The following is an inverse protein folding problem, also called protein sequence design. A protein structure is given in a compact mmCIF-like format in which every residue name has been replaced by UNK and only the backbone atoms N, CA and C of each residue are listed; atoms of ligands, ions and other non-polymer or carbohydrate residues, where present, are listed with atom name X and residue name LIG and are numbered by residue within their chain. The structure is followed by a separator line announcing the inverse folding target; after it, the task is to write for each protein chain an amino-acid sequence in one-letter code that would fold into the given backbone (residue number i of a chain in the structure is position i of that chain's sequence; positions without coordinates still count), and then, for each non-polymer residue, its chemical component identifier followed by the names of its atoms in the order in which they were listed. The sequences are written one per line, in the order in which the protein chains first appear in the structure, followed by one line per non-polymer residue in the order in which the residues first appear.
data_IF_224277896448
#
_entry.id   IF_224277896448
#
_cell.length_a   1.000
_cell.length_b   1.000
_cell.length_c   1.000
_cell.angle_alpha   90.00
_cell.angle_beta   90.00
_cell.angle_gamma   90.00
#
_symmetry.space_group_name_H-M   'P 1'
#
loop_
_entity.id
_entity.type
_entity.pdbx_description
1 polymer ?
#
# COMPACT_ATOMS: atom_id res chain seq x y z
N UNK A 1 17.34 -33.32 -6.59
CA UNK A 1 17.43 -33.30 -5.61
C UNK A 1 17.10 -34.42 -5.28
N UNK A 2 17.79 -35.72 -4.07
CA UNK A 2 17.79 -36.76 -3.86
C UNK A 2 17.00 -36.93 -2.55
N UNK A 3 16.22 -38.03 -2.14
CA UNK A 3 15.27 -38.52 -1.48
C UNK A 3 15.80 -37.65 -0.72
N UNK A 4 17.05 -38.20 0.34
CA UNK A 4 17.59 -37.82 1.43
C UNK A 4 17.91 -36.62 1.48
N UNK A 5 18.20 -35.36 0.43
CA UNK A 5 18.25 -34.09 0.40
C UNK A 5 17.04 -33.42 0.91
N UNK A 6 16.30 -33.95 0.08
CA UNK A 6 14.84 -33.75 0.88
C UNK A 6 14.28 -34.20 2.58
N UNK A 7 14.31 -35.30 2.65
CA UNK A 7 14.15 -35.27 4.47
C UNK A 7 14.74 -34.21 5.42
N UNK A 8 16.33 -33.65 4.89
CA UNK A 8 17.08 -32.83 5.90
C UNK A 8 16.38 -31.61 5.66
N UNK A 9 16.37 -31.42 4.42
CA UNK A 9 15.46 -29.83 4.18
C UNK A 9 14.62 -29.95 5.08
N UNK A 10 13.36 -31.09 4.63
CA UNK A 10 12.04 -30.36 5.36
C UNK A 10 12.38 -30.97 7.10
N UNK A 11 13.29 -31.75 7.74
CA UNK A 11 13.32 -32.24 8.95
C UNK A 11 13.82 -30.45 9.86
N UNK A 12 15.29 -30.06 9.15
CA UNK A 12 15.64 -28.93 9.30
C UNK A 12 14.66 -27.29 9.29
N UNK A 13 13.69 -27.29 8.26
CA UNK A 13 13.06 -26.43 8.20
C UNK A 13 12.06 -26.28 9.01
N UNK A 14 10.85 -27.52 9.32
CA UNK A 14 9.58 -27.21 9.19
C UNK A 14 9.96 -27.74 11.24
N UNK A 15 10.92 -29.23 11.07
CA UNK A 15 10.91 -29.78 12.38
C UNK A 15 11.51 -29.09 13.46
N UNK A 16 12.58 -29.06 13.19
CA UNK A 16 14.18 -27.82 13.90
C UNK A 16 13.05 -26.21 13.82
N UNK A 17 11.81 -26.23 13.55
CA UNK A 17 11.56 -24.75 13.04
C UNK A 17 12.68 -23.86 12.62
N UNK A 18 13.51 -24.12 11.95
CA UNK A 18 14.65 -23.08 11.20
C UNK A 18 14.07 -22.75 9.95
N UNK A 19 13.21 -22.01 9.85
CA UNK A 19 12.56 -21.42 8.78
C UNK A 19 13.06 -20.11 8.19
N UNK A 20 14.70 -20.45 7.79
CA UNK A 20 15.41 -19.45 7.46
C UNK A 20 15.67 -19.50 5.77
N UNK A 21 15.92 -18.07 5.13
CA UNK A 21 16.27 -18.16 4.52
C UNK A 21 16.95 -18.91 3.55
N UNK A 22 17.36 -18.51 1.99
CA UNK A 22 18.58 -19.25 1.38
C UNK A 22 19.88 -19.45 2.17
N UNK A 23 20.23 -18.64 2.02
CA UNK A 23 21.67 -18.42 2.50
C UNK A 23 21.99 -18.74 3.85
N UNK A 24 21.07 -18.43 4.71
CA UNK A 24 21.55 -19.06 5.81
C UNK A 24 20.97 -20.50 6.03
N UNK A 25 20.30 -20.88 5.53
CA UNK A 25 19.76 -22.31 5.28
C UNK A 25 20.94 -23.13 4.64
N UNK A 26 21.46 -22.41 3.60
CA UNK A 26 22.82 -23.25 2.95
C UNK A 26 23.72 -23.16 3.68
N UNK A 27 23.95 -22.01 4.98
CA UNK A 27 24.93 -22.33 5.70
C UNK A 27 25.19 -23.19 6.32
N UNK A 28 24.04 -23.07 7.40
CA UNK A 28 23.95 -24.32 8.41
C UNK A 28 23.83 -25.68 7.88
N UNK A 29 23.01 -26.22 6.21
CA UNK A 29 23.49 -26.96 6.19
C UNK A 29 24.43 -27.68 5.86
N UNK A 30 25.50 -26.50 5.16
CA UNK A 30 26.77 -27.08 4.79
C UNK A 30 28.05 -27.09 6.15
N UNK A 31 27.79 -26.92 7.19
CA UNK A 31 28.11 -27.10 8.77
C UNK A 31 27.96 -28.41 9.66
N UNK A 32 26.24 -28.41 9.29
CA UNK A 32 25.77 -29.47 9.96
C UNK A 32 25.33 -31.11 9.37
N UNK A 33 25.71 -31.02 7.61
CA UNK A 33 24.92 -32.23 6.76
C UNK A 33 26.16 -31.10 5.86
N UNK A 34 27.46 -31.51 5.73
CA UNK A 34 28.25 -31.22 4.85
C UNK A 34 28.14 -32.47 3.42
N UNK A 35 27.67 -33.81 3.93
CA UNK A 35 27.97 -34.90 3.60
C UNK A 35 26.67 -34.97 2.21
N UNK A 36 25.81 -34.40 2.66
CA UNK A 36 24.65 -34.77 1.50
C UNK A 36 24.66 -33.37 0.41
N UNK A 37 25.81 -32.62 0.46
CA UNK A 37 26.24 -31.83 -0.77
C UNK A 37 24.91 -30.79 -1.74
N UNK A 38 24.05 -30.17 -0.53
CA UNK A 38 23.14 -29.31 -0.99
C UNK A 38 23.34 -27.94 -1.80
N UNK A 39 23.13 -27.60 -2.89
CA UNK A 39 23.32 -26.09 -3.82
C UNK A 39 22.24 -25.33 -3.11
N UNK A 40 23.13 -23.90 -3.58
CA UNK A 40 22.39 -22.95 -3.19
C UNK A 40 21.33 -22.72 -4.12
N UNK A 41 21.41 -23.72 -4.82
CA UNK A 41 20.47 -23.62 -6.34
C UNK A 41 18.85 -24.29 -5.75
N UNK A 42 19.48 -25.21 -5.22
CA UNK A 42 18.16 -26.45 -5.02
C UNK A 42 17.60 -26.27 -3.98
N UNK A 43 18.30 -25.40 -3.27
CA UNK A 43 17.39 -24.88 -1.61
C UNK A 43 16.68 -23.63 -2.10
N UNK A 44 17.03 -23.06 -3.10
CA UNK A 44 16.05 -22.08 -3.87
C UNK A 44 14.74 -22.64 -3.91
N UNK A 45 15.06 -23.43 -5.29
CA UNK A 45 13.77 -24.05 -5.76
C UNK A 45 13.05 -24.72 -5.00
N UNK A 46 13.30 -25.69 -3.63
CA UNK A 46 12.46 -25.71 -2.99
C UNK A 46 12.27 -25.15 -2.19
N UNK A 47 12.67 -23.72 -1.51
CA UNK A 47 11.85 -22.71 -1.21
C UNK A 47 11.20 -22.01 -1.64
N UNK A 48 10.71 -22.07 -3.06
CA UNK A 48 9.92 -21.81 -3.96
C UNK A 48 8.63 -22.31 -3.85
N UNK A 49 8.45 -23.99 -3.35
CA UNK A 49 7.49 -24.65 -3.63
C UNK A 49 6.96 -24.97 -2.14
N UNK A 50 7.62 -24.23 -1.21
CA UNK A 50 6.86 -24.27 0.44
C UNK A 50 6.05 -23.32 0.46
N UNK A 51 4.76 -23.38 0.45
CA UNK A 51 3.53 -22.62 1.19
C UNK A 51 3.93 -21.74 2.36
N UNK A 52 4.69 -21.71 3.02
CA UNK A 52 5.12 -20.35 3.75
C UNK A 52 5.75 -19.70 2.89
N UNK A 53 6.73 -20.15 2.24
CA UNK A 53 7.17 -18.85 0.93
C UNK A 53 5.99 -18.36 -0.10
N UNK A 54 5.09 -19.28 -0.52
CA UNK A 54 3.91 -18.24 -1.28
C UNK A 54 3.38 -17.58 -0.45
N UNK A 55 2.78 -18.15 0.33
CA UNK A 55 2.20 -17.05 1.69
C UNK A 55 2.93 -15.81 1.75
N UNK A 56 4.16 -15.68 2.45
CA UNK A 56 4.33 -14.56 2.70
C UNK A 56 6.08 -13.88 1.94
N UNK A 57 5.52 -14.60 0.66
CA UNK A 57 6.68 -14.02 -0.58
C UNK A 57 6.57 -12.71 -0.53
N UNK A 58 7.05 -11.71 -0.51
CA UNK A 58 7.48 -10.17 -1.16
C UNK A 58 6.84 -10.51 -2.52
N UNK A 59 5.30 -9.68 -3.22
CA UNK A 59 4.66 -9.59 -4.05
C UNK A 59 5.81 -9.10 -4.63
N UNK A 60 6.39 -9.64 -6.08
CA UNK A 60 7.38 -8.78 -6.84
C UNK A 60 6.53 -7.74 -7.45
N UNK A 61 6.63 -6.65 -6.88
CA UNK A 61 6.03 -5.53 -7.35
C UNK A 61 6.11 -4.67 -8.77
N UNK A 62 6.12 -5.53 -9.74
CA UNK A 62 5.98 -4.62 -11.08
C UNK A 62 5.37 -3.43 -11.22
N UNK A 63 4.88 -3.16 -10.23
CA UNK A 63 4.57 -1.26 -10.02
C UNK A 63 5.93 -0.46 -9.89
N UNK A 64 6.54 -0.08 -10.94
CA UNK A 64 7.17 0.94 -11.10
C UNK A 64 6.38 1.94 -9.89
N UNK A 65 7.33 2.47 -9.11
CA UNK A 65 6.75 2.98 -8.24
C UNK A 65 6.98 4.91 -8.75
N UNK A 66 6.18 4.78 -9.17
CA UNK A 66 6.20 6.41 -9.49
C UNK A 66 6.65 7.30 -8.52
N UNK A 67 7.83 7.34 -8.44
CA UNK A 67 8.48 8.43 -7.93
C UNK A 67 7.81 9.97 -8.11
N UNK A 68 6.95 10.29 -8.11
CA UNK A 68 6.38 11.59 -8.49
C UNK A 68 7.08 12.85 -7.22
N UNK A 69 8.60 13.55 -8.15
CA UNK A 69 9.12 14.32 -7.36
C UNK A 69 8.18 15.68 -8.14
N UNK A 70 7.32 15.81 -6.89
CA UNK A 70 6.82 17.02 -7.44
C UNK A 70 7.54 18.08 -6.46
N UNK A 71 8.06 19.19 -6.73
CA UNK A 71 8.77 19.96 -5.78
C UNK A 71 7.77 20.94 -5.81
N UNK A 72 6.81 21.58 -6.02
CA UNK A 72 5.79 22.33 -6.11
C UNK A 72 4.60 21.98 -4.97
N UNK A 73 4.74 22.78 -3.81
CA UNK A 73 3.57 22.73 -2.82
C UNK A 73 2.10 23.24 -3.20
N UNK A 74 1.09 22.03 -3.17
CA UNK A 74 -0.36 22.63 -3.28
C UNK A 74 -0.76 22.29 -4.95
N UNK A 75 0.34 21.63 -5.27
CA UNK A 75 0.33 21.65 -7.06
C UNK A 75 -0.79 20.46 -7.37
N UNK A 76 -0.52 19.42 -6.47
CA UNK A 76 -1.80 18.16 -6.62
C UNK A 76 -1.96 17.38 -5.14
N UNK A 77 -3.32 17.32 -4.99
CA UNK A 77 -3.88 16.96 -4.10
C UNK A 77 -4.25 15.30 -3.80
N UNK A 78 -4.01 14.12 -3.28
CA UNK A 78 -4.56 13.19 -3.01
C UNK A 78 -5.69 12.98 -2.44
N UNK A 79 -6.75 12.49 -2.21
CA UNK A 79 -8.05 12.43 -1.71
C UNK A 79 -8.46 11.48 -0.98
N UNK A 80 -8.65 11.32 -0.29
CA UNK A 80 -9.31 10.25 0.47
C UNK A 80 -10.72 10.48 1.45
N UNK A 81 -11.51 9.62 1.67
CA UNK A 81 -12.66 9.78 2.61
C UNK A 81 -12.67 8.59 3.59
N UNK A 82 -12.11 8.70 5.15
CA UNK A 82 -12.37 7.39 6.14
C UNK A 82 -13.86 7.53 6.37
N UNK A 83 -14.20 6.44 7.05
CA UNK A 83 -14.97 6.34 7.81
C UNK A 83 -14.96 6.29 9.02
N UNK A 84 -15.12 6.78 10.16
CA UNK A 84 -15.16 6.75 11.39
C UNK A 84 -16.24 6.48 12.15
N UNK A 85 -17.19 6.28 11.37
CA UNK A 85 -18.71 5.63 11.68
C UNK A 85 -18.51 5.32 13.49
N UNK A 86 -17.57 3.94 13.67
CA UNK A 86 -17.19 3.19 15.07
C UNK A 86 -16.66 4.46 15.89
N UNK A 87 -15.97 5.34 15.49
CA UNK A 87 -15.33 6.42 16.58
C UNK A 87 -16.18 8.01 16.25
N UNK A 88 -17.18 8.26 15.91
CA UNK A 88 -17.55 9.57 16.13
C UNK A 88 -18.23 10.00 17.40
N UNK A 89 -17.49 11.54 16.90
CA UNK A 89 -17.82 12.19 17.76
C UNK A 89 -18.79 13.75 17.38
N UNK A 90 -19.45 14.07 18.53
CA UNK A 90 -20.58 15.29 18.10
C UNK A 90 -21.19 15.23 16.89
N UNK A 91 -21.90 13.22 16.12
CA UNK A 91 -22.39 13.32 14.82
C UNK A 91 -21.61 13.11 13.42
N UNK A 92 -20.31 13.72 13.82
CA UNK A 92 -18.76 13.69 13.06
C UNK A 92 -18.34 12.20 12.56
N UNK A 93 -18.82 11.71 11.71
CA UNK A 93 -18.38 10.09 10.98
C UNK A 93 -17.44 10.00 10.09
N UNK A 94 -17.19 11.11 9.16
CA UNK A 94 -15.91 10.93 8.21
C UNK A 94 -15.13 11.70 8.22
N UNK A 95 -13.96 11.63 7.92
CA UNK A 95 -12.75 12.21 8.32
C UNK A 95 -12.55 12.33 6.58
N UNK A 96 -12.63 13.71 5.95
CA UNK A 96 -12.11 13.79 4.56
C UNK A 96 -10.59 14.26 4.83
N UNK A 97 -9.31 13.51 4.17
CA UNK A 97 -8.26 13.96 4.02
C UNK A 97 -7.77 14.56 2.47
N UNK A 98 -7.33 14.97 2.68
CA UNK A 98 -6.68 15.81 0.98
C UNK A 98 -4.66 16.16 1.44
N UNK A 99 -3.94 15.44 1.44
CA UNK A 99 -2.61 15.10 0.86
C UNK A 99 -1.85 16.06 0.15
N UNK A 100 -1.07 16.93 0.31
CA UNK A 100 -0.41 17.79 -0.69
C UNK A 100 0.97 16.28 -1.10
N UNK A 101 0.93 16.49 -2.34
CA UNK A 101 1.72 14.92 -2.94
C UNK A 101 3.44 15.51 -2.49
N UNK A 102 3.71 16.92 -2.49
CA UNK A 102 4.91 17.75 -2.48
C UNK A 102 5.17 17.68 -1.32
N UNK A 103 4.82 18.67 -0.33
CA UNK A 103 5.02 18.89 0.81
C UNK A 103 4.65 17.84 2.30
N UNK A 104 3.47 16.82 1.98
CA UNK A 104 3.54 15.89 2.93
C UNK A 104 2.28 16.88 4.01
N UNK A 105 1.86 17.84 3.52
CA UNK A 105 0.62 18.47 4.15
C UNK A 105 -0.45 17.95 4.43
N UNK A 106 -1.33 17.34 5.30
CA UNK A 106 -2.67 16.82 4.96
C UNK A 106 -3.45 17.90 5.60
N UNK A 107 -4.23 18.32 4.77
CA UNK A 107 -5.72 19.18 5.07
C UNK A 107 -6.71 18.00 5.09
N UNK A 108 -7.34 18.48 6.42
CA UNK A 108 -8.72 17.52 7.11
C UNK A 108 -9.41 18.57 7.41
N UNK A 109 -11.32 17.80 6.94
CA UNK A 109 -12.22 18.05 6.95
C UNK A 109 -13.12 17.25 7.69
N UNK A 110 -13.96 17.63 8.99
CA UNK A 110 -14.69 16.30 9.28
C UNK A 110 -16.18 16.41 8.97
N UNK A 111 -16.38 15.10 8.76
CA UNK A 111 -17.67 15.13 7.69
C UNK A 111 -18.93 14.58 8.85
N UNK A 112 -20.39 14.74 9.00
CA UNK A 112 -21.39 14.30 9.18
C UNK A 112 -21.59 12.84 8.34
N UNK A 113 -21.55 13.43 6.93
CA UNK A 113 -22.26 12.13 6.09
C UNK A 113 -21.16 12.01 4.71
N UNK A 114 -21.29 11.00 4.46
CA UNK A 114 -20.86 10.99 2.71
C UNK A 114 -21.31 11.54 2.03
N UNK A 115 -22.39 12.46 1.54
CA UNK A 115 -23.33 12.89 0.58
C UNK A 115 -22.69 13.78 0.02
N UNK A 116 -22.47 14.22 -1.88
CA UNK A 116 -22.54 14.69 -2.61
C UNK A 116 -21.94 16.07 -2.17
N UNK A 117 -22.84 16.80 -1.80
CA UNK A 117 -23.32 18.14 -1.32
C UNK A 117 -22.10 18.50 -0.02
N UNK A 118 -22.14 17.37 0.75
CA UNK A 118 -20.84 17.71 2.07
C UNK A 118 -19.79 17.73 1.97
N UNK A 119 -19.45 16.51 1.03
CA UNK A 119 -17.99 16.26 0.35
C UNK A 119 -17.82 17.49 -0.11
N UNK A 120 -18.51 18.22 -1.61
CA UNK A 120 -18.42 19.15 -2.21
C UNK A 120 -17.54 20.48 -1.05
N UNK A 121 -18.65 20.33 0.19
CA UNK A 121 -18.21 21.65 0.63
C UNK A 121 -17.31 21.70 1.46
N UNK A 122 -16.79 19.91 1.79
CA UNK A 122 -15.40 19.98 2.62
C UNK A 122 -14.54 20.05 1.52
N UNK A 123 -14.45 19.55 0.62
CA UNK A 123 -13.24 19.85 -0.60
C UNK A 123 -13.37 21.82 -0.93
N UNK A 124 -14.34 22.48 -0.55
CA UNK A 124 -14.30 23.68 -0.74
C UNK A 124 -13.33 24.35 0.24
N UNK A 125 -13.90 23.94 1.05
CA UNK A 125 -12.51 24.43 2.21
C UNK A 125 -11.08 24.30 2.47
N UNK A 126 -11.11 23.17 1.84
CA UNK A 126 -9.68 22.47 1.72
C UNK A 126 -8.72 23.11 0.57
N UNK A 127 -10.05 23.68 -0.75
CA UNK A 127 -9.62 24.41 -1.74
C UNK A 127 -9.28 25.77 -1.77
N UNK A 128 -9.95 26.56 -0.78
CA UNK A 128 -9.65 27.88 0.25
C UNK A 128 -8.42 27.91 0.21
N UNK A 129 -7.66 27.23 1.00
CA UNK A 129 -6.64 27.07 1.93
C UNK A 129 -5.46 26.90 0.56
N UNK A 130 -5.42 25.70 0.33
CA UNK A 130 -4.68 24.98 -0.82
C UNK A 130 -4.36 25.55 -2.13
N UNK A 131 -5.33 26.37 -2.72
CA UNK A 131 -5.43 26.66 -4.40
C UNK A 131 -4.92 25.59 -5.32
N UNK A 132 -5.03 24.21 -5.04
CA UNK A 132 -4.70 23.29 -5.56
C UNK A 132 -5.14 23.13 -7.25
N UNK A 133 -4.31 23.02 -8.00
CA UNK A 133 -4.12 22.48 -9.76
C UNK A 133 -4.95 21.30 -9.95
N UNK A 134 -4.66 20.23 -9.23
CA UNK A 134 -5.58 19.30 -9.32
C UNK A 134 -5.31 18.52 -8.26
N UNK A 135 -6.10 17.25 -8.52
CA UNK A 135 -6.63 16.30 -7.35
C UNK A 135 -6.69 15.06 -8.07
N UNK A 136 -5.95 13.69 -7.14
CA UNK A 136 -6.54 12.35 -7.57
C UNK A 136 -7.13 11.81 -6.33
N UNK A 137 -8.02 11.22 -6.30
CA UNK A 137 -8.86 10.15 -5.50
C UNK A 137 -9.01 8.89 -6.00
N UNK A 138 -9.53 7.74 -5.60
CA UNK A 138 -9.76 6.65 -6.01
C UNK A 138 -11.01 6.83 -6.98
N UNK A 139 -11.65 5.84 -7.14
CA UNK A 139 -13.22 6.18 -7.87
C UNK A 139 -14.18 6.30 -7.03
N UNK A 140 -14.69 6.25 -5.91
CA UNK A 140 -15.42 6.64 -4.96
C UNK A 140 -16.50 7.92 -5.69
N UNK A 141 -17.98 7.18 -5.63
CA UNK A 141 -18.99 7.83 -5.89
C UNK A 141 -18.92 9.60 -5.58
N UNK A 142 -18.15 9.72 -4.56
CA UNK A 142 -18.72 11.14 -3.80
C UNK A 142 -17.28 11.75 -5.00
N UNK A 143 -16.57 11.34 -5.42
CA UNK A 143 -15.60 11.88 -5.90
C UNK A 143 -15.82 12.05 -7.29
N UNK A 144 -16.84 11.21 -7.86
CA UNK A 144 -17.11 11.66 -9.73
C UNK A 144 -18.26 11.95 -9.58
N UNK A 145 -19.05 12.25 -8.96
CA UNK A 145 -20.28 12.76 -9.28
C UNK A 145 -20.24 13.97 -10.35
N UNK A 146 -21.40 14.37 -10.54
CA UNK A 146 -21.48 15.22 -11.84
C UNK A 146 -21.25 17.10 -11.13
N UNK A 147 -21.84 17.03 -9.84
CA UNK A 147 -21.96 18.36 -9.02
C UNK A 147 -20.01 18.47 -8.30
N UNK A 148 -19.55 17.81 -8.16
CA UNK A 148 -18.26 17.45 -7.88
C UNK A 148 -17.17 17.94 -8.95
N UNK A 149 -17.35 16.86 -10.26
CA UNK A 149 -16.50 17.37 -11.18
C UNK A 149 -17.01 19.03 -12.06
N UNK A 150 -18.31 19.14 -12.38
CA UNK A 150 -18.22 20.45 -12.46
C UNK A 150 -17.63 21.30 -11.83
N UNK A 151 -17.92 21.28 -10.62
CA UNK A 151 -16.97 22.64 -9.43
C UNK A 151 -15.44 22.39 -10.02
N UNK A 152 -14.81 21.03 -9.82
CA UNK A 152 -13.60 21.55 -10.55
C UNK A 152 -13.20 21.95 -11.93
N UNK A 153 -13.76 21.90 -13.03
CA UNK A 153 -13.77 22.18 -14.33
C UNK A 153 -14.07 23.61 -14.16
N UNK A 154 -15.39 24.56 -13.71
CA UNK A 154 -15.43 25.77 -13.00
C UNK A 154 -14.35 26.20 -12.64
N UNK A 155 -13.31 25.94 -11.83
CA UNK A 155 -12.13 26.03 -10.92
C UNK A 155 -10.53 25.95 -12.13
N UNK A 156 -10.66 25.38 -13.14
CA UNK A 156 -9.57 24.84 -13.68
C UNK A 156 -8.63 23.80 -12.66
N UNK A 157 -9.83 22.79 -12.01
CA UNK A 157 -8.82 21.90 -11.72
C UNK A 157 -8.79 20.87 -11.77
N UNK A 158 -7.77 19.63 -12.12
CA UNK A 158 -7.97 18.51 -12.82
C UNK A 158 -7.83 17.46 -12.30
N UNK A 159 -8.98 16.60 -12.35
CA UNK A 159 -8.98 15.31 -11.76
C UNK A 159 -8.34 14.49 -12.75
N UNK A 160 -7.46 13.91 -12.08
CA UNK A 160 -6.48 12.72 -12.67
C UNK A 160 -6.61 11.22 -12.10
#
# INVERSE_FOLDING_TARGET
MTKEQLEVLNKVFYKDLMMFGRDKLFNFLRSEYADKEISRRQISDWLKLQEVNQLYAPSKGTAKTFKSSMTTPNKILAMDLVNMEKFQVRGYKYLFNALDMSSRYNYSVALKNKTDAEVLNGFKKIYNQSKTHAVISDNGSEFINKKFTSYLEKNGIKQI
#
